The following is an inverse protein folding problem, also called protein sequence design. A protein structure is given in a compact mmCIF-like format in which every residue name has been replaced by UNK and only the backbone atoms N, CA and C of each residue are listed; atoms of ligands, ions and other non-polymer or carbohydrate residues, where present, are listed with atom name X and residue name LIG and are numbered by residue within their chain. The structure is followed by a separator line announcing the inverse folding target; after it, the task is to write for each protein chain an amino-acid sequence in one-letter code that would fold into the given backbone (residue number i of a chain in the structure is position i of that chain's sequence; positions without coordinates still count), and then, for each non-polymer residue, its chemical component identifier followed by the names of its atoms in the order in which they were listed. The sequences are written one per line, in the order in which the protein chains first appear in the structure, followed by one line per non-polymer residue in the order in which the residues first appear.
data_IF_344119933275
#
_entry.id   IF_344119933275
#
_cell.length_a   1.000
_cell.length_b   1.000
_cell.length_c   1.000
_cell.angle_alpha   90.00
_cell.angle_beta   90.00
_cell.angle_gamma   90.00
#
_symmetry.space_group_name_H-M   'P 1'
#
loop_
_entity.id
_entity.type
_entity.pdbx_description
1 polymer ?
#
# COMPACT_ATOMS: atom_id res chain seq x y z
N UNK A 1 -14.08 10.24 70.05
CA UNK A 1 -14.27 12.00 69.03
C UNK A 1 -13.36 11.62 67.95
N UNK A 2 -13.42 10.70 67.38
CA UNK A 2 -14.48 10.26 66.01
C UNK A 2 -14.66 11.36 65.14
N UNK A 3 -13.76 10.93 64.06
CA UNK A 3 -14.64 10.72 62.74
C UNK A 3 -15.27 11.66 61.86
N UNK A 4 -15.04 11.68 60.62
CA UNK A 4 -15.79 11.90 59.38
C UNK A 4 -15.09 13.48 58.68
N UNK A 5 -14.83 13.91 57.88
CA UNK A 5 -14.95 13.30 56.50
C UNK A 5 -16.08 13.54 56.06
N UNK A 6 -16.35 14.28 54.67
CA UNK A 6 -17.07 14.07 53.87
C UNK A 6 -16.58 14.81 52.34
N UNK A 7 -16.57 14.66 51.50
CA UNK A 7 -16.40 15.40 49.94
C UNK A 7 -17.57 15.36 49.24
N UNK A 8 -18.07 16.26 48.11
CA UNK A 8 -18.43 16.13 46.84
C UNK A 8 -17.97 17.58 46.37
N UNK A 9 -17.22 18.04 45.09
CA UNK A 9 -17.88 16.90 43.80
C UNK A 9 -18.51 17.95 42.86
N UNK A 10 -17.63 18.55 42.51
CA UNK A 10 -18.42 19.53 41.12
C UNK A 10 -17.49 20.28 40.52
N UNK A 11 -17.11 20.42 39.88
CA UNK A 11 -16.55 21.03 38.90
C UNK A 11 -15.32 20.33 37.59
N UNK A 12 -15.99 19.25 37.44
CA UNK A 12 -15.07 18.42 35.79
C UNK A 12 -16.26 18.02 35.00
N UNK A 13 -16.86 19.44 34.61
CA UNK A 13 -17.97 19.10 33.01
C UNK A 13 -17.76 20.35 31.95
N UNK A 14 -16.29 20.49 31.55
CA UNK A 14 -16.58 21.27 30.47
C UNK A 14 -14.70 21.05 30.46
N UNK A 15 -14.38 19.55 29.66
CA UNK A 15 -14.44 19.82 28.27
C UNK A 15 -14.13 18.51 27.91
N UNK A 16 -14.59 17.69 27.47
CA UNK A 16 -14.63 16.00 27.19
C UNK A 16 -15.71 15.87 26.34
N UNK A 17 -15.85 16.89 25.48
CA UNK A 17 -16.39 17.14 23.94
C UNK A 17 -15.04 17.84 22.91
N UNK A 18 -14.11 16.95 22.83
CA UNK A 18 -12.97 16.94 21.50
C UNK A 18 -13.14 15.65 21.03
N UNK A 19 -14.29 16.27 19.79
CA UNK A 19 -14.67 15.45 18.67
C UNK A 19 -13.79 14.37 18.34
N UNK A 20 -14.32 13.18 18.42
CA UNK A 20 -14.11 12.07 17.55
C UNK A 20 -14.70 12.09 16.29
N UNK A 21 -14.00 13.41 15.50
CA UNK A 21 -14.25 13.48 14.08
C UNK A 21 -13.54 12.75 13.36
N UNK A 22 -14.47 11.36 13.37
CA UNK A 22 -14.08 10.47 12.18
C UNK A 22 -13.03 11.27 10.93
N UNK A 23 -12.17 11.36 11.25
CA UNK A 23 -11.20 12.00 9.78
C UNK A 23 -11.79 11.24 8.70
N UNK A 24 -12.57 12.05 7.98
CA UNK A 24 -12.53 11.48 6.54
C UNK A 24 -11.89 11.27 6.20
N UNK A 25 -12.03 9.82 5.51
CA UNK A 25 -10.89 9.34 4.99
C UNK A 25 -10.95 9.95 3.20
N UNK A 26 -10.02 10.27 3.08
CA UNK A 26 -10.02 10.75 1.60
C UNK A 26 -9.97 9.82 0.67
N UNK A 27 -11.12 9.13 -0.48
CA UNK A 27 -10.75 8.10 -1.39
C UNK A 27 -10.67 9.12 -2.91
N UNK A 28 -10.08 8.41 -3.02
CA UNK A 28 -9.55 8.55 -4.91
C UNK A 28 -10.50 7.38 -5.63
N UNK A 29 -11.29 7.88 -6.62
CA UNK A 29 -12.00 6.99 -7.84
C UNK A 29 -11.24 6.98 -9.22
N UNK A 30 -10.94 5.58 -9.06
CA UNK A 30 -10.19 4.91 -10.54
C UNK A 30 -11.73 4.64 -11.32
N UNK A 31 -11.21 4.63 -13.07
CA UNK A 31 -12.53 3.58 -13.61
C UNK A 31 -11.69 2.74 -14.41
N UNK A 32 -11.70 1.56 -14.66
CA UNK A 32 -11.31 0.21 -15.52
C UNK A 32 -12.44 -0.34 -16.09
N UNK A 33 -12.85 -0.29 -17.41
CA UNK A 33 -13.51 -1.61 -18.02
C UNK A 33 -15.08 -0.76 -17.54
N UNK A 34 -15.62 0.32 -17.31
CA UNK A 34 -16.78 0.93 -16.76
C UNK A 34 -16.89 0.60 -15.76
N UNK A 35 -15.93 -0.49 -14.64
CA UNK A 35 -16.08 -0.69 -13.14
C UNK A 35 -15.49 0.71 -12.36
N UNK A 36 -16.00 1.71 -11.75
CA UNK A 36 -15.78 2.09 -10.94
C UNK A 36 -15.37 1.92 -9.31
N UNK A 37 -13.75 2.12 -8.66
CA UNK A 37 -13.47 1.48 -7.65
C UNK A 37 -12.89 3.34 -6.60
N UNK A 38 -13.17 3.18 -5.77
CA UNK A 38 -12.61 3.96 -4.65
C UNK A 38 -11.55 3.21 -3.66
N UNK A 39 -10.43 4.26 -3.68
CA UNK A 39 -9.17 3.60 -2.86
C UNK A 39 -9.04 4.78 -1.87
N UNK A 40 -8.72 4.74 -0.48
CA UNK A 40 -8.95 5.15 1.01
C UNK A 40 -7.21 5.76 0.92
N UNK A 41 -7.02 6.59 1.24
CA UNK A 41 -5.86 6.87 1.70
C UNK A 41 -5.48 6.47 2.78
N UNK A 42 -4.18 5.75 2.95
CA UNK A 42 -3.63 5.09 4.19
C UNK A 42 -3.62 3.54 4.12
N UNK A 43 -4.23 3.09 2.84
CA UNK A 43 -4.62 1.80 3.01
C UNK A 43 -3.38 1.32 1.75
N UNK A 44 -3.54 -0.37 2.05
CA UNK A 44 -3.27 -1.27 1.11
C UNK A 44 -4.57 -2.06 0.37
N UNK A 45 -4.45 -2.33 -1.13
CA UNK A 45 -5.33 -2.75 -2.08
C UNK A 45 -4.52 -4.15 -2.29
N UNK A 46 -5.32 -5.34 -1.89
CA UNK A 46 -5.36 -6.79 -2.69
C UNK A 46 -6.00 -6.95 -3.89
N UNK A 47 -4.90 -6.75 -5.02
CA UNK A 47 -5.66 -7.07 -6.11
C UNK A 47 -5.74 -8.66 -6.69
N UNK A 48 -6.62 -9.65 -6.90
CA UNK A 48 -6.52 -10.75 -6.98
C UNK A 48 -6.61 -10.89 -8.44
N UNK A 49 -5.50 -11.56 -8.86
CA UNK A 49 -5.41 -11.22 -10.61
C UNK A 49 -4.63 -12.88 -10.75
N UNK A 50 -5.69 -13.30 -11.80
CA UNK A 50 -4.63 -14.35 -12.39
C UNK A 50 -3.75 -14.11 -13.55
N UNK A 51 -3.83 -12.97 -13.81
CA UNK A 51 -2.96 -11.92 -14.69
C UNK A 51 -2.91 -10.63 -14.27
N UNK A 52 -1.49 -9.66 -14.52
CA UNK A 52 -1.18 -8.87 -14.00
C UNK A 52 -2.31 -7.30 -14.65
N UNK A 53 -2.53 -7.67 -15.83
CA UNK A 53 -3.36 -6.90 -16.62
C UNK A 53 -3.87 -6.32 -15.90
N UNK A 54 -4.92 -6.12 -14.93
CA UNK A 54 -5.98 -5.87 -14.22
C UNK A 54 -5.15 -4.77 -13.57
N UNK A 55 -4.26 -5.14 -12.69
CA UNK A 55 -3.26 -4.22 -11.81
C UNK A 55 -2.68 -3.26 -12.33
N UNK A 56 -2.26 -3.26 -13.80
CA UNK A 56 -1.72 -2.22 -14.96
C UNK A 56 -2.37 -0.80 -15.00
N UNK A 57 -4.51 -2.03 -15.03
CA UNK A 57 -4.99 -1.38 -15.43
C UNK A 57 -5.47 -0.09 -14.94
N UNK A 58 -5.57 -0.61 -13.64
CA UNK A 58 -6.01 0.55 -12.33
C UNK A 58 -5.03 1.63 -12.10
N UNK A 59 -3.67 0.79 -12.07
CA UNK A 59 -2.29 1.90 -12.24
C UNK A 59 -2.63 3.02 -12.88
N UNK A 60 -2.64 2.58 -14.31
CA UNK A 60 -2.66 3.56 -15.23
C UNK A 60 -3.71 4.49 -14.94
N UNK A 61 -4.82 4.33 -14.66
CA UNK A 61 -6.02 4.98 -14.47
C UNK A 61 -5.08 6.08 -13.06
N UNK A 62 -4.81 5.42 -11.52
CA UNK A 62 -3.94 6.59 -11.29
C UNK A 62 -3.50 7.70 -11.63
N UNK A 63 -2.25 7.35 -12.23
CA UNK A 63 -1.89 7.80 -12.96
C UNK A 63 -2.75 9.05 -13.59
N UNK A 64 -3.50 8.95 -14.62
CA UNK A 64 -4.19 9.62 -15.52
C UNK A 64 -5.13 10.71 -14.27
N UNK A 65 -4.58 10.55 -12.83
CA UNK A 65 -5.41 11.28 -12.06
C UNK A 65 -4.36 12.25 -11.81
N UNK A 66 -3.29 12.37 -12.17
CA UNK A 66 -2.23 13.42 -12.16
C UNK A 66 -1.55 13.02 -10.63
N UNK A 67 -1.19 12.01 -10.23
CA UNK A 67 -0.91 11.19 -8.63
C UNK A 67 0.84 11.14 -9.28
N UNK A 68 1.53 11.14 -8.58
CA UNK A 68 3.12 9.85 -8.73
C UNK A 68 2.70 8.98 -7.99
N UNK A 69 3.19 8.27 -9.09
CA UNK A 69 3.50 6.37 -8.80
C UNK A 69 4.60 5.83 -8.98
N UNK A 70 4.49 5.00 -8.01
CA UNK A 70 5.74 4.03 -8.17
C UNK A 70 5.14 2.69 -8.79
N UNK A 71 6.20 2.36 -9.41
CA UNK A 71 6.06 0.63 -10.18
C UNK A 71 7.11 -0.04 -9.62
N UNK A 72 6.73 -0.49 -9.22
CA UNK A 72 7.45 -2.46 -9.25
C UNK A 72 7.45 -3.57 -9.42
N UNK A 73 7.44 -3.76 -10.51
CA UNK A 73 7.28 -5.25 -10.82
C UNK A 73 8.61 -5.64 -11.66
N UNK A 74 8.47 -7.09 -12.32
CA UNK A 74 8.88 -7.74 -13.14
C UNK A 74 8.99 -7.38 -14.33
N UNK A 75 8.61 -6.53 -14.97
CA UNK A 75 8.79 -5.88 -16.24
C UNK A 75 9.86 -4.80 -15.95
N UNK A 76 10.75 -5.01 -17.51
CA UNK A 76 11.87 -4.63 -17.64
C UNK A 76 11.22 -2.30 -17.85
N UNK A 77 11.86 -1.51 -16.65
CA UNK A 77 11.47 0.03 -17.03
C UNK A 77 10.76 0.36 -18.65
N UNK A 78 11.61 0.37 -19.39
CA UNK A 78 11.01 0.23 -20.86
C UNK A 78 9.94 -0.27 -21.48
N UNK A 79 9.71 -1.35 -20.84
CA UNK A 79 8.33 -2.10 -21.13
C UNK A 79 7.09 -1.50 -20.12
N UNK A 80 7.45 -0.99 -18.98
CA UNK A 80 6.58 -0.46 -18.17
C UNK A 80 6.56 1.14 -19.10
N UNK A 81 7.55 1.83 -19.11
CA UNK A 81 7.02 3.08 -19.95
C UNK A 81 6.21 3.09 -21.18
N UNK A 82 6.33 2.09 -22.17
CA UNK A 82 5.48 1.32 -23.15
C UNK A 82 3.93 1.72 -22.91
N UNK A 83 3.53 1.01 -21.69
CA UNK A 83 2.40 0.75 -21.00
C UNK A 83 1.37 2.21 -20.61
N UNK A 84 2.19 2.80 -20.10
CA UNK A 84 2.08 4.21 -18.88
C UNK A 84 2.69 5.85 -20.19
N UNK A 85 1.71 6.13 -21.24
CA UNK A 85 2.42 6.97 -22.31
C UNK A 85 2.34 8.26 -21.55
N UNK A 86 2.13 8.52 -20.51
CA UNK A 86 1.73 10.16 -19.96
C UNK A 86 1.87 9.77 -18.43
N UNK A 87 1.73 11.18 -17.34
CA UNK A 87 1.78 11.09 -16.29
C UNK A 87 3.42 10.89 -15.48
N UNK A 88 3.32 11.77 -14.21
CA UNK A 88 4.44 11.34 -13.56
C UNK A 88 4.62 9.79 -12.66
N UNK A 89 5.36 9.04 -13.37
CA UNK A 89 5.77 7.61 -12.59
C UNK A 89 7.12 6.96 -12.88
N UNK A 90 7.48 6.43 -11.75
CA UNK A 90 8.61 5.81 -11.88
C UNK A 90 8.62 4.32 -11.68
N UNK A 91 9.35 3.30 -12.18
CA UNK A 91 9.23 1.94 -11.90
C UNK A 91 11.09 1.54 -11.87
N UNK A 92 10.68 0.52 -10.78
CA UNK A 92 11.95 -0.75 -10.06
C UNK A 92 11.13 -1.79 -10.90
N UNK A 93 12.47 -2.15 -11.35
CA UNK A 93 12.54 -3.81 -11.56
C UNK A 93 12.93 -4.52 -10.62
N UNK A 94 11.86 -5.86 -10.29
CA UNK A 94 12.45 -6.69 -9.81
C UNK A 94 13.40 -7.75 -10.43
N UNK A 95 14.71 -8.00 -9.76
CA UNK A 95 15.75 -8.28 -10.87
C UNK A 95 16.85 -8.60 -10.19
N UNK A 96 17.54 -9.91 -10.72
CA UNK A 96 19.23 -10.05 -9.87
C UNK A 96 20.04 -9.27 -10.80
N UNK A 97 19.42 -8.81 -11.86
CA UNK A 97 20.44 -7.73 -12.68
C UNK A 97 20.83 -6.67 -12.03
N UNK A 98 22.38 -6.38 -12.15
CA UNK A 98 22.65 -4.75 -11.81
C UNK A 98 22.07 -4.05 -12.64
N UNK A 99 21.62 -2.75 -12.29
CA UNK A 99 20.96 -1.60 -12.51
C UNK A 99 20.53 -0.57 -11.41
N UNK A 100 20.90 0.68 -12.00
CA UNK A 100 20.30 2.14 -11.23
C UNK A 100 18.66 1.51 -10.63
N UNK A 101 18.05 1.05 -11.29
CA UNK A 101 16.26 1.19 -10.98
C UNK A 101 16.16 -0.33 -10.77
N UNK A 102 17.30 -1.03 -10.66
CA UNK A 102 17.18 -2.26 -10.25
C UNK A 102 17.15 -3.40 -8.96
N UNK A 103 16.64 -3.94 -7.75
CA UNK A 103 16.28 -4.30 -6.72
C UNK A 103 16.64 -5.69 -6.90
N UNK A 104 17.36 -6.87 -6.54
CA UNK A 104 17.15 -8.05 -5.99
C UNK A 104 16.53 -8.38 -5.10
N UNK A 105 15.07 -9.74 -5.56
CA UNK A 105 14.16 -9.67 -4.49
C UNK A 105 14.18 -10.23 -3.15
N UNK A 106 15.58 -10.27 -3.05
CA UNK A 106 16.26 -10.99 -1.48
C UNK A 106 16.48 -9.78 -0.67
N UNK A 107 16.71 -8.45 -1.38
CA UNK A 107 16.48 -7.12 -0.60
C UNK A 107 15.42 -6.48 -0.09
N UNK A 108 14.60 -7.09 0.70
CA UNK A 108 13.47 -6.57 1.14
C UNK A 108 14.02 -5.20 1.64
N UNK A 109 14.84 -4.90 2.25
CA UNK A 109 15.01 -3.34 3.13
C UNK A 109 15.03 -2.35 2.16
N UNK A 110 15.72 -2.55 1.00
CA UNK A 110 16.26 -1.80 -0.31
C UNK A 110 15.02 -1.67 -0.96
N UNK A 111 14.35 -2.52 -0.95
CA UNK A 111 12.80 -2.36 -1.34
C UNK A 111 12.00 -1.48 -0.84
N UNK A 112 11.86 -1.38 0.97
CA UNK A 112 11.02 -0.80 1.75
C UNK A 112 11.88 0.58 1.60
N UNK A 113 13.03 0.75 1.67
CA UNK A 113 13.72 2.34 1.65
C UNK A 113 13.58 3.10 0.45
N UNK A 114 13.29 2.43 -0.54
CA UNK A 114 13.04 3.10 -2.32
C UNK A 114 11.48 3.45 -1.65
N UNK A 115 10.27 2.30 -1.50
CA UNK A 115 9.01 2.82 -1.49
C UNK A 115 8.93 3.85 -0.48
N UNK A 116 9.86 4.19 0.54
CA UNK A 116 9.45 4.95 1.68
C UNK A 116 10.09 6.72 1.23
N UNK A 117 11.62 6.44 0.85
CA UNK A 117 11.91 8.06 -0.21
C UNK A 117 11.14 8.27 -1.13
N UNK A 118 10.26 7.46 -2.39
CA UNK A 118 9.37 7.54 -3.06
C UNK A 118 7.97 8.30 -2.55
N UNK A 119 7.41 7.64 -1.24
CA UNK A 119 5.97 8.11 -0.58
C UNK A 119 6.51 9.63 0.13
N UNK A 120 7.70 9.56 0.67
CA UNK A 120 8.18 10.77 1.11
C UNK A 120 8.42 11.84 0.32
N UNK A 121 8.33 11.87 -1.02
CA UNK A 121 9.04 13.04 -1.95
C UNK A 121 7.06 13.59 -2.45
N UNK A 122 6.73 13.26 -1.49
CA UNK A 122 4.98 13.88 -2.72
C UNK A 122 4.24 12.85 -1.71
N UNK A 123 2.94 14.06 -1.21
CA UNK A 123 1.94 13.79 -0.61
C UNK A 123 1.11 13.21 -1.34
N UNK A 124 0.37 11.77 -1.08
CA UNK A 124 -0.70 11.30 -1.10
C UNK A 124 0.12 9.92 -2.66
N UNK A 125 1.01 9.56 -2.36
CA UNK A 125 1.53 8.96 -3.53
C UNK A 125 1.06 7.73 -3.62
N UNK A 126 0.70 6.91 -4.88
CA UNK A 126 0.21 5.68 -5.37
C UNK A 126 1.61 4.71 -5.08
N UNK A 127 1.61 3.22 -4.53
CA UNK A 127 2.75 1.96 -5.36
C UNK A 127 1.88 1.28 -5.94
N UNK A 128 2.53 0.70 -6.82
CA UNK A 128 2.05 -1.11 -7.47
C UNK A 128 3.29 -1.75 -6.91
N UNK A 129 2.84 -2.77 -6.25
CA UNK A 129 3.95 -3.73 -6.00
C UNK A 129 2.96 -5.40 -7.23
N UNK A 130 4.02 -5.42 -8.16
CA UNK A 130 3.45 -6.94 -8.87
C UNK A 130 4.46 -7.93 -8.95
N UNK A 131 4.33 -8.82 -8.12
CA UNK A 131 5.69 -9.66 -7.90
C UNK A 131 5.82 -9.87 -6.32
N UNK A 132 4.85 -9.91 -5.83
CA UNK A 132 5.12 -10.62 -4.60
C UNK A 132 4.98 -11.72 -4.40
N UNK A 133 4.55 -12.56 -5.31
CA UNK A 133 5.12 -14.40 -5.92
C UNK A 133 6.27 -14.49 -6.26
N UNK A 134 6.98 -13.59 -6.97
CA UNK A 134 8.39 -13.38 -7.28
C UNK A 134 9.71 -13.22 -6.02
N UNK A 135 9.00 -12.10 -5.02
CA UNK A 135 9.61 -12.14 -3.73
C UNK A 135 9.38 -13.11 -2.37
N UNK A 136 8.11 -13.93 -2.98
CA UNK A 136 8.22 -15.34 -2.08
C UNK A 136 8.95 -16.35 -2.15
N UNK A 137 9.70 -16.19 -3.60
CA UNK A 137 10.43 -17.50 -3.75
C UNK A 137 11.97 -17.24 -3.01
N UNK A 138 12.06 -16.00 -3.29
CA UNK A 138 13.22 -15.76 -2.41
C UNK A 138 13.65 -15.12 -0.73
N UNK A 139 12.20 -15.64 -0.08
CA UNK A 139 11.86 -14.95 0.56
C UNK A 139 10.88 -16.06 2.13
N UNK A 140 11.28 -16.43 2.70
CA UNK A 140 10.66 -16.78 3.92
C UNK A 140 9.34 -16.15 3.97
N UNK A 141 7.89 -16.80 4.11
CA UNK A 141 6.86 -16.15 4.21
C UNK A 141 6.79 -15.72 5.33
N UNK A 142 7.44 -16.18 6.63
CA UNK A 142 7.13 -14.87 7.56
C UNK A 142 8.13 -13.65 7.43
N UNK A 143 8.95 -13.53 6.38
CA UNK A 143 9.67 -12.15 6.48
C UNK A 143 9.22 -11.60 5.91
N UNK A 144 8.95 -12.03 4.54
CA UNK A 144 7.60 -11.46 3.73
C UNK A 144 6.35 -10.55 4.20
N UNK A 145 5.64 -11.44 5.31
CA UNK A 145 4.57 -10.94 5.92
C UNK A 145 5.06 -9.71 6.51
N UNK A 146 6.33 -9.42 7.23
CA UNK A 146 6.95 -8.43 7.77
C UNK A 146 7.45 -7.70 7.61
N UNK A 147 7.52 -7.72 6.08
CA UNK A 147 7.49 -6.63 4.73
C UNK A 147 6.51 -6.11 4.72
N UNK A 148 5.50 -6.87 4.63
CA UNK A 148 4.08 -6.27 4.42
C UNK A 148 3.30 -5.53 5.43
N UNK A 149 3.28 -5.94 6.51
CA UNK A 149 3.50 -4.91 7.98
C UNK A 149 3.86 -4.11 7.98
N UNK A 150 5.18 -3.71 7.68
CA UNK A 150 6.22 -2.70 7.80
C UNK A 150 5.69 -1.75 6.35
N UNK A 151 5.29 -1.83 5.59
CA UNK A 151 4.62 -1.30 4.44
C UNK A 151 3.06 -0.78 5.00
N UNK A 152 2.60 -1.71 5.73
CA UNK A 152 1.21 -1.08 6.11
C UNK A 152 1.34 0.26 6.73
N UNK A 153 2.59 0.32 7.98
CA UNK A 153 2.49 1.27 8.64
C UNK A 153 3.04 2.64 8.04
N UNK A 154 3.97 2.19 7.08
CA UNK A 154 4.32 3.40 6.03
C UNK A 154 3.16 4.06 5.48
N UNK A 155 2.38 3.48 4.69
CA UNK A 155 1.43 3.40 3.38
C UNK A 155 0.29 4.54 5.21
N UNK A 156 0.24 3.88 6.00
CA UNK A 156 -0.92 4.51 6.90
C UNK A 156 -0.33 6.29 7.40
N UNK A 157 1.22 6.03 7.97
CA UNK A 157 1.79 7.14 8.48
C UNK A 157 1.89 8.54 7.51
N UNK A 158 1.79 7.98 6.17
CA UNK A 158 2.48 9.37 4.81
C UNK A 158 1.06 9.12 4.13
N UNK A 159 0.11 8.44 4.30
CA UNK A 159 -1.90 8.74 3.86
C UNK A 159 -1.50 8.45 1.90
N UNK A 160 -0.61 7.23 2.08
CA UNK A 160 -0.26 6.93 0.70
C UNK A 160 -1.07 5.91 0.03
N UNK A 161 -1.63 4.78 -1.02
CA UNK A 161 -1.91 4.14 -0.99
C UNK A 161 -0.77 2.95 -1.80
N UNK A 162 -0.81 1.71 -1.68
CA UNK A 162 -0.06 0.68 -1.78
C UNK A 162 -1.12 -0.42 -2.58
N UNK A 163 -1.08 -0.67 -4.09
CA UNK A 163 -1.18 -1.77 -4.56
C UNK A 163 -0.79 -3.30 -4.62
N UNK A 164 -0.97 -4.18 -4.61
CA UNK A 164 -0.18 -5.19 -4.65
C UNK A 164 -1.36 -6.31 -5.42
N UNK A 165 -0.82 -6.70 -6.37
CA UNK A 165 -1.07 -7.65 -7.66
C UNK A 165 -0.70 -8.90 -6.96
N UNK A 166 -1.88 -9.55 -6.37
CA UNK A 166 -1.39 -11.18 -6.30
C UNK A 166 -2.15 -12.05 -6.82
N UNK A 167 -1.93 -13.42 -7.32
CA UNK A 167 -2.39 -14.86 -7.96
C UNK A 167 -2.43 -15.53 -6.74
N UNK A 168 -3.88 -15.36 -6.03
CA UNK A 168 -4.02 -16.35 -5.15
C UNK A 168 -4.32 -17.59 -5.21
N UNK A 169 -3.43 -17.80 -6.51
CA UNK A 169 -3.23 -19.89 -6.73
C UNK A 169 -1.62 -19.91 -6.10
N UNK A 170 -0.85 -18.89 -5.79
CA UNK A 170 0.84 -19.04 -5.33
C UNK A 170 1.17 -18.84 -3.86
N UNK A 171 -0.24 -19.01 -3.60
CA UNK A 171 0.07 -18.54 -1.95
C UNK A 171 -1.02 -19.57 -1.41
N UNK A 172 -0.42 -20.64 -0.18
CA UNK A 172 -1.36 -21.53 0.43
C UNK A 172 -2.43 -20.64 1.34
N UNK A 173 -3.73 -21.48 1.75
CA UNK A 173 -4.74 -20.27 2.24
C UNK A 173 -4.48 -19.87 3.35
N UNK A 174 -3.62 -20.26 4.19
CA UNK A 174 -3.08 -20.03 5.38
C UNK A 174 -1.88 -18.70 5.19
N UNK A 175 -1.73 -18.35 4.17
CA UNK A 175 -0.74 -17.69 3.87
C UNK A 175 -1.37 -16.29 3.41
N UNK A 176 -2.20 -16.53 2.57
CA UNK A 176 -3.15 -16.17 1.89
C UNK A 176 -3.82 -14.97 2.80
N UNK A 177 -4.21 -15.98 4.20
CA UNK A 177 -5.45 -15.35 4.72
C UNK A 177 -4.18 -14.41 5.25
N UNK A 178 -3.37 -14.27 5.92
CA UNK A 178 -2.12 -13.71 6.44
C UNK A 178 -2.02 -12.04 5.75
N UNK A 179 -1.78 -12.74 4.60
CA UNK A 179 -1.59 -11.32 3.53
C UNK A 179 -3.14 -10.32 3.74
N UNK A 180 -4.14 -10.44 3.18
CA UNK A 180 -5.08 -10.53 3.59
C UNK A 180 -6.09 -9.58 4.57
N UNK A 181 -5.31 -9.50 6.32
CA UNK A 181 -5.43 -8.83 7.04
C UNK A 181 -4.94 -7.69 6.92
N UNK A 182 -3.57 -6.97 6.47
CA UNK A 182 -3.49 -5.82 6.00
C UNK A 182 -3.72 -5.00 4.62
N UNK A 183 -4.91 -5.82 4.40
CA UNK A 183 -5.41 -4.87 3.08
C UNK A 183 -6.73 -5.39 2.61
N UNK A 184 -7.50 -4.27 1.82
CA UNK A 184 -8.64 -4.37 1.26
C UNK A 184 -8.71 -5.23 -0.02
N UNK A 185 -9.72 -6.11 0.05
CA UNK A 185 -9.65 -7.02 -1.32
C UNK A 185 -10.35 -6.40 -2.32
N UNK A 186 -9.69 -5.91 -3.50
CA UNK A 186 -10.58 -5.65 -4.81
C UNK A 186 -10.82 -6.87 -6.23
N UNK A 187 -11.80 -7.00 -6.18
CA UNK A 187 -12.55 -8.24 -7.47
C UNK A 187 -12.63 -7.86 -8.50
#
# INVERSE_FOLDING_TARGET
MDTKKDMDGGDTKMTMAARTECQRVESINVSVNNDVYAFDLGRIYLILNPRSDRAFSIARDFVSTGRKMLCISRYHPEIVQGMWVTGDFKSVWLSERHGESNIPAHQLSRLRSKIASFLSDGGNGVVMLDGIEYLSLFNDFSKLLRFVEELNDLVMELHAILLISVDPRSFDQRSLARLRRFAEVVR
#
